data_IF_997138935074
#
_entry.id   IF_997138935074
#
_cell.length_a   1.000
_cell.length_b   1.000
_cell.length_c   1.000
_cell.angle_alpha   90.00
_cell.angle_beta   90.00
_cell.angle_gamma   90.00
#
_symmetry.space_group_name_H-M   'P 1'
#
loop_
_entity.id
_entity.type
_entity.pdbx_description
1 polymer ?
#
# COMPACT_ATOMS: atom_id res chain seq x y z
N UNK A 1 -13.58 2.48 -10.12
CA UNK A 1 -11.83 1.83 -10.08
C UNK A 1 -10.79 3.27 -9.53
N UNK A 2 -11.65 4.34 -10.37
CA UNK A 2 -10.53 5.35 -10.31
C UNK A 2 -10.51 5.70 -8.45
N UNK A 3 -11.44 5.56 -7.76
CA UNK A 3 -11.83 6.05 -6.07
C UNK A 3 -10.62 5.20 -5.20
N UNK A 4 -10.48 4.25 -6.12
CA UNK A 4 -8.98 3.08 -5.03
C UNK A 4 -7.64 3.81 -5.27
N UNK A 5 -7.76 4.20 -6.03
CA UNK A 5 -6.38 5.23 -6.17
C UNK A 5 -6.02 6.44 -5.32
N UNK A 6 -7.50 6.77 -4.93
CA UNK A 6 -7.06 8.19 -4.04
C UNK A 6 -6.13 7.64 -2.21
N UNK A 7 -5.23 8.21 -2.01
CA UNK A 7 -4.66 7.72 -0.93
C UNK A 7 -5.71 7.65 0.36
N UNK A 8 -5.96 6.31 0.92
CA UNK A 8 -6.13 6.31 1.95
C UNK A 8 -5.88 5.15 2.83
N UNK A 9 -6.19 4.75 4.11
CA UNK A 9 -5.81 3.37 4.53
C UNK A 9 -6.65 2.66 4.01
N UNK A 10 -8.16 3.00 4.16
CA UNK A 10 -8.88 1.68 3.40
C UNK A 10 -8.87 1.72 1.98
N UNK A 11 -8.82 2.46 1.40
CA UNK A 11 -8.01 1.93 -0.32
C UNK A 11 -6.69 0.93 -0.26
N UNK A 12 -5.86 1.19 0.70
CA UNK A 12 -4.76 0.53 0.68
C UNK A 12 -4.86 -0.82 1.29
N UNK A 13 -5.64 -0.79 2.47
CA UNK A 13 -6.25 -2.25 2.75
C UNK A 13 -6.83 -2.83 1.22
N UNK A 14 -8.16 -2.67 0.61
CA UNK A 14 -8.49 -3.08 -0.25
C UNK A 14 -7.91 -3.33 -1.65
N UNK A 15 -6.42 -2.68 -1.92
CA UNK A 15 -5.51 -2.93 -2.62
C UNK A 15 -4.51 -4.28 -2.43
N UNK A 16 -4.11 -4.24 -0.93
CA UNK A 16 -3.93 -5.34 -0.42
C UNK A 16 -4.02 -6.30 -0.39
N UNK A 17 -5.62 -6.46 -0.29
CA UNK A 17 -6.47 -7.96 -0.49
C UNK A 17 -6.61 -8.50 -1.40
N UNK A 18 -6.67 -7.72 -2.82
CA UNK A 18 -6.19 -8.23 -3.94
C UNK A 18 -5.20 -8.11 -4.47
N UNK A 19 -4.32 -8.10 -3.94
CA UNK A 19 -2.58 -7.58 -4.14
C UNK A 19 -1.95 -8.78 -4.23
N UNK A 20 -0.66 -8.82 -5.21
CA UNK A 20 -0.18 -10.15 -5.36
C UNK A 20 1.50 -9.52 -4.44
N UNK A 21 1.82 -10.74 -3.32
CA UNK A 21 2.59 -10.56 -2.55
C UNK A 21 3.97 -11.06 -3.41
N UNK A 22 4.58 -10.81 -3.54
CA UNK A 22 6.24 -10.80 -4.15
C UNK A 22 7.64 -10.26 -3.08
N UNK A 23 8.79 -10.63 -3.20
CA UNK A 23 9.58 -9.81 -2.78
C UNK A 23 9.13 -9.85 -1.14
N UNK A 24 8.36 -9.79 -0.25
CA UNK A 24 8.59 -9.11 0.46
C UNK A 24 6.96 -7.81 0.98
N UNK A 25 6.90 -7.65 0.02
CA UNK A 25 6.05 -6.73 -0.28
C UNK A 25 4.78 -7.05 -1.03
N UNK A 26 3.95 -5.95 -1.21
CA UNK A 26 2.42 -6.03 -1.76
C UNK A 26 2.72 -4.42 -2.63
N UNK A 27 2.63 -4.60 -4.01
CA UNK A 27 2.24 -3.50 -4.96
C UNK A 27 1.07 -3.02 -4.92
N UNK A 28 1.33 -1.10 -4.56
CA UNK A 28 0.07 -0.30 -4.42
C UNK A 28 -0.34 0.60 -5.13
N UNK A 29 -1.10 1.39 -6.06
CA UNK A 29 -1.25 2.26 -6.55
C UNK A 29 -2.04 3.23 -6.17
N UNK A 30 -1.19 5.06 -6.44
CA UNK A 30 -2.37 6.15 -5.62
C UNK A 30 -1.48 6.85 -6.75
N UNK A 31 -2.65 7.99 -6.50
CA UNK A 31 -2.64 9.23 -7.52
C UNK A 31 -1.56 9.81 -6.50
N UNK A 32 -0.35 11.01 -7.52
CA UNK A 32 0.23 11.40 -7.16
C UNK A 32 0.28 12.77 -7.76
N UNK A 33 0.48 13.81 -7.25
CA UNK A 33 1.14 15.15 -7.64
C UNK A 33 1.82 15.62 -7.28
N UNK A 34 3.38 15.93 -8.11
CA UNK A 34 4.39 16.82 -7.79
C UNK A 34 4.98 15.53 -7.03
N UNK A 35 5.15 13.70 -7.04
CA UNK A 35 5.60 13.18 -6.43
C UNK A 35 4.84 13.02 -5.12
N UNK A 36 4.34 14.01 -4.63
CA UNK A 36 3.35 13.65 -3.49
C UNK A 36 1.92 13.10 -3.43
N UNK A 37 1.89 12.06 -3.03
CA UNK A 37 0.41 11.49 -2.10
C UNK A 37 -0.73 12.69 -2.58
N UNK A 38 -1.71 11.66 -3.76
CA UNK A 38 -3.05 12.80 -3.94
C UNK A 38 -4.03 12.00 -3.55
N UNK A 39 -5.16 12.74 -3.28
CA UNK A 39 -6.75 12.46 -3.38
C UNK A 39 -7.37 12.34 -4.58
N UNK A 40 -6.75 13.39 -5.65
CA UNK A 40 -7.35 13.78 -6.85
C UNK A 40 -6.95 12.85 -7.85
N UNK A 41 -8.51 12.47 -8.11
CA UNK A 41 -8.07 11.13 -9.26
C UNK A 41 -7.83 12.36 -10.76
N UNK A 42 -7.46 13.17 -10.96
CA UNK A 42 -6.75 14.09 -12.38
C UNK A 42 -5.23 13.76 -12.17
N UNK A 43 -4.80 13.51 -11.01
CA UNK A 43 -2.79 13.41 -10.96
C UNK A 43 -2.63 12.14 -12.05
N UNK A 44 -1.15 12.05 -11.71
CA UNK A 44 -0.72 10.42 -12.49
C UNK A 44 -0.80 9.70 -11.17
N UNK A 45 -0.58 8.42 -11.78
CA UNK A 45 -1.13 6.76 -10.76
C UNK A 45 0.48 6.44 -10.94
N UNK A 46 1.27 6.52 -9.29
CA UNK A 46 2.49 6.18 -9.24
C UNK A 46 2.18 4.72 -8.37
N UNK A 47 2.84 3.78 -8.51
CA UNK A 47 3.17 2.53 -8.19
C UNK A 47 3.99 3.01 -6.59
N UNK A 48 3.80 1.71 -5.40
CA UNK A 48 4.36 1.97 -4.14
C UNK A 48 4.37 0.33 -3.61
N UNK A 49 5.05 0.18 -2.45
CA UNK A 49 5.52 -0.87 -2.16
C UNK A 49 5.18 -1.17 -0.48
N UNK A 50 4.35 -1.31 -0.28
CA UNK A 50 4.13 -1.99 1.10
C UNK A 50 5.05 -3.13 1.54
N UNK A 51 5.41 -2.85 2.63
CA UNK A 51 6.12 -3.56 3.44
C UNK A 51 5.19 -4.01 4.82
N UNK A 52 4.82 -5.22 4.53
CA UNK A 52 3.95 -5.47 6.24
C UNK A 52 4.51 -5.90 6.95
N UNK A 53 5.94 -6.04 6.75
CA UNK A 53 6.96 -6.32 8.11
C UNK A 53 7.03 -5.32 8.29
N UNK A 54 6.96 -4.65 9.41
CA UNK A 54 6.92 -2.97 9.73
C UNK A 54 5.87 -1.89 9.22
N UNK A 55 5.18 -2.66 8.47
CA UNK A 55 3.75 -1.24 8.32
C UNK A 55 4.45 0.01 7.48
N UNK A 56 5.80 -0.39 5.99
CA UNK A 56 6.18 1.01 5.80
C UNK A 56 5.62 1.03 4.56
N UNK A 57 5.25 2.05 4.12
CA UNK A 57 5.10 2.00 2.64
C UNK A 57 6.44 2.67 1.69
N UNK A 58 6.37 2.35 0.53
CA UNK A 58 7.86 2.92 0.19
C UNK A 58 7.49 3.66 -1.73
N UNK A 59 8.17 4.02 -2.27
CA UNK A 59 8.13 4.99 -3.41
C UNK A 59 9.50 4.09 -4.32
N UNK A 60 8.91 4.51 -5.83
CA UNK A 60 10.30 3.30 -6.92
C UNK A 60 11.30 3.82 -6.36
N UNK A 61 11.95 5.00 -5.27
CA UNK A 61 12.96 5.01 -5.19
C UNK A 61 13.23 4.53 -3.62
N UNK A 62 12.94 3.83 -3.82
CA UNK A 62 12.72 2.89 -1.48
C UNK A 62 12.50 4.24 -0.70
N UNK A 63 12.26 5.49 -0.84
CA UNK A 63 12.22 6.16 0.42
C UNK A 63 10.86 5.76 1.31
N UNK A 64 11.04 5.75 2.37
CA UNK A 64 9.92 6.01 2.99
C UNK A 64 9.05 7.25 3.06
N UNK A 65 7.56 6.44 2.51
CA UNK A 65 6.43 7.64 1.95
C UNK A 65 5.66 7.94 3.77
N UNK A 66 5.52 6.62 4.13
CA UNK A 66 4.85 6.55 4.65
C UNK A 66 4.67 5.26 6.13
N UNK A 67 4.12 5.19 7.06
CA UNK A 67 4.52 4.01 8.24
C UNK A 67 2.96 4.21 8.92
N UNK A 68 2.49 3.10 8.55
CA UNK A 68 1.48 2.80 10.46
C UNK A 68 1.45 1.00 10.91
N UNK A 69 1.62 0.78 11.81
CA UNK A 69 1.29 -0.22 12.79
C UNK A 69 -0.10 -0.93 12.40
N UNK A 70 -0.66 -0.20 12.01
CA UNK A 70 -2.02 -1.24 11.43
C UNK A 70 -1.55 -1.90 10.26
N UNK A 71 -0.47 -1.79 9.62
CA UNK A 71 -0.10 -2.68 8.36
C UNK A 71 1.03 -3.38 8.70
N UNK A 72 1.45 -3.14 10.27
CA UNK A 72 2.94 -4.04 10.68
C UNK A 72 2.28 -5.11 11.43
N UNK A 73 2.66 -6.79 10.34
CA UNK A 73 2.54 -7.73 11.66
C UNK A 73 3.11 -8.52 12.10
N UNK A 74 4.18 -7.25 13.23
CA UNK A 74 4.93 -6.90 14.40
C UNK A 74 3.50 -6.73 14.78
N UNK A 75 2.55 -6.08 15.01
CA UNK A 75 2.00 -5.29 15.83
C UNK A 75 0.47 -5.85 15.69
N UNK A 76 0.44 -7.21 14.78
CA UNK A 76 -0.63 -7.95 14.35
C UNK A 76 -1.72 -7.98 13.22
N UNK A 77 -1.20 -7.03 12.44
CA UNK A 77 -1.64 -6.81 11.30
C UNK A 77 -1.31 -8.71 10.72
N UNK A 78 -2.01 -9.07 10.27
CA UNK A 78 -2.52 -10.56 9.19
C UNK A 78 -3.32 -9.90 7.98
N UNK A 79 -1.90 -10.23 6.77
CA UNK A 79 -1.87 -9.89 5.20
C UNK A 79 -2.34 -10.86 5.43
N UNK A 80 -3.18 -10.90 3.30
CA UNK A 80 -3.83 -12.15 2.82
C UNK A 80 -2.57 -13.02 2.70
N UNK A 81 -1.28 -12.99 2.39
CA UNK A 81 -0.66 -13.98 1.98
C UNK A 81 -0.46 -14.96 3.56
N UNK A 82 -0.45 -14.40 4.75
CA UNK A 82 -0.18 -15.10 5.82
C UNK A 82 -1.72 -15.92 6.17
N UNK A 83 -2.98 -15.66 5.57
CA UNK A 83 -3.86 -16.32 6.73
C UNK A 83 -3.76 -17.93 5.91
N UNK A 84 -4.29 -18.45 6.23
CA UNK A 84 -4.16 -19.62 6.38
C UNK A 84 -5.45 -19.96 5.58
N UNK A 85 -6.17 -20.47 4.32
CA UNK A 85 -7.01 -20.71 3.24
C UNK A 85 -7.14 -22.07 3.76
N UNK A 86 -7.44 -22.20 5.22
CA UNK A 86 -8.06 -24.00 5.37
C UNK A 86 -9.55 -24.12 5.05
#
# INVERSE_FOLDING_TARGET
MTELYKFSEENLLKQVENGKFELGFYRIKFFTKDGMLSDIYKDEVSEFYLYPSGGTLRDKDFNIVFYSSKFDTYRGFVPPHQRNDS
#
